data_IF_868073995591
#
_entry.id   IF_868073995591
#
_cell.length_a   1.000
_cell.length_b   1.000
_cell.length_c   1.000
_cell.angle_alpha   90.00
_cell.angle_beta   90.00
_cell.angle_gamma   90.00
#
_symmetry.space_group_name_H-M   'P 1'
#
loop_
_entity.id
_entity.type
_entity.pdbx_description
1 polymer ?
#
# COMPACT_ATOMS: atom_id res chain seq x y z
N UNK A 1 -11.26 6.72 22.39
CA UNK A 1 -9.55 7.04 22.50
C UNK A 1 -9.18 8.53 22.48
N UNK A 2 -8.22 8.98 23.02
CA UNK A 2 -7.72 10.05 22.89
C UNK A 2 -7.21 11.12 21.90
N UNK A 3 -7.51 12.21 21.50
CA UNK A 3 -7.05 12.46 20.40
C UNK A 3 -5.99 12.55 19.94
N UNK A 4 -4.99 12.80 20.71
CA UNK A 4 -3.50 12.48 20.67
C UNK A 4 -3.41 10.79 20.19
N UNK A 5 -4.05 10.40 21.02
CA UNK A 5 -3.33 8.51 20.27
C UNK A 5 -4.43 8.55 18.75
N UNK A 6 -5.19 8.75 18.85
CA UNK A 6 -5.87 8.89 17.37
C UNK A 6 -4.88 9.45 15.85
N UNK A 7 -4.58 10.99 16.58
CA UNK A 7 -3.72 11.64 15.66
C UNK A 7 -2.67 10.74 15.34
N UNK A 8 -1.79 10.09 16.61
CA UNK A 8 -0.46 9.61 16.15
C UNK A 8 -0.46 8.26 15.10
N UNK A 9 -2.09 7.66 15.82
CA UNK A 9 -2.18 6.53 15.05
C UNK A 9 -2.31 6.67 13.65
N UNK A 10 -2.55 7.52 13.10
CA UNK A 10 -3.36 7.70 11.98
C UNK A 10 -2.00 7.88 11.00
N UNK A 11 -1.03 8.96 11.94
CA UNK A 11 -0.07 9.76 10.99
C UNK A 11 1.13 8.37 11.01
N UNK A 12 1.00 7.33 11.59
CA UNK A 12 2.11 6.12 11.51
C UNK A 12 1.32 5.47 10.23
N UNK A 13 -0.38 5.01 10.25
CA UNK A 13 -0.27 4.78 9.16
C UNK A 13 -0.63 4.92 7.74
N UNK A 14 -0.84 6.49 8.11
CA UNK A 14 -0.36 7.49 6.44
C UNK A 14 1.02 6.79 5.95
N UNK A 15 1.97 7.18 6.64
CA UNK A 15 2.97 6.90 6.65
C UNK A 15 3.83 5.57 6.31
N UNK A 16 2.79 4.59 7.00
CA UNK A 16 3.15 3.05 6.65
C UNK A 16 2.58 2.62 5.21
N UNK A 17 1.54 2.98 4.83
CA UNK A 17 0.81 3.01 3.68
C UNK A 17 2.14 3.60 2.21
N UNK A 18 2.35 4.82 2.47
CA UNK A 18 3.28 4.96 1.51
C UNK A 18 4.49 4.24 1.53
N UNK A 19 4.75 3.78 2.36
CA UNK A 19 5.85 2.55 2.64
C UNK A 19 5.86 2.04 1.60
N UNK A 20 4.84 1.08 2.05
CA UNK A 20 3.98 -0.16 1.35
C UNK A 20 3.39 0.17 -0.11
N UNK A 21 3.29 1.51 -0.43
CA UNK A 21 3.00 1.60 -1.96
C UNK A 21 4.47 1.69 -2.43
N UNK A 22 5.34 2.29 -2.21
CA UNK A 22 6.23 2.11 -2.62
C UNK A 22 7.25 0.71 -2.88
N UNK A 23 7.05 -0.57 -1.72
CA UNK A 23 6.88 -1.66 -2.07
C UNK A 23 6.33 -2.35 -3.26
N UNK A 24 5.45 -2.01 -3.25
CA UNK A 24 3.80 -2.71 -4.15
C UNK A 24 4.38 -1.80 -5.67
N UNK A 25 4.92 -0.56 -5.96
CA UNK A 25 5.31 -0.38 -7.28
C UNK A 25 6.52 -1.02 -7.68
N UNK A 26 8.05 -1.28 -6.99
CA UNK A 26 8.88 -2.21 -7.01
C UNK A 26 8.24 -3.47 -7.73
N UNK A 27 7.51 -3.79 -6.64
CA UNK A 27 7.17 -5.32 -7.09
C UNK A 27 6.27 -5.20 -8.03
N UNK A 28 5.25 -4.37 -8.85
CA UNK A 28 4.50 -4.13 -9.43
C UNK A 28 5.40 -4.04 -10.84
N UNK A 29 6.64 -3.30 -10.65
CA UNK A 29 7.79 -2.77 -11.84
C UNK A 29 7.04 -1.95 -12.63
N UNK A 30 6.65 -0.60 -11.41
CA UNK A 30 5.77 0.58 -12.21
C UNK A 30 7.07 1.86 -12.64
N UNK A 31 6.24 2.38 -13.85
CA UNK A 31 7.57 3.08 -14.05
C UNK A 31 8.05 5.05 -13.21
N UNK A 32 9.04 4.15 -12.47
CA UNK A 32 10.05 5.49 -11.83
C UNK A 32 10.07 6.48 -12.00
N UNK A 33 10.08 6.81 -13.47
CA UNK A 33 10.18 8.29 -14.10
C UNK A 33 8.98 8.96 -14.23
N UNK A 34 7.35 8.20 -13.68
CA UNK A 34 6.62 8.97 -13.35
C UNK A 34 6.41 10.05 -12.35
N UNK A 35 6.17 11.10 -12.05
CA UNK A 35 5.89 12.08 -11.23
C UNK A 35 5.51 11.51 -9.79
N UNK A 36 4.13 10.89 -10.06
CA UNK A 36 3.62 10.37 -8.70
C UNK A 36 4.78 9.78 -8.21
N UNK A 37 5.24 8.21 -8.59
CA UNK A 37 6.39 7.34 -8.59
C UNK A 37 7.68 8.16 -7.72
N UNK A 38 7.94 9.51 -8.33
CA UNK A 38 9.27 10.11 -8.38
C UNK A 38 8.74 10.96 -6.70
N UNK A 39 7.33 11.19 -6.16
CA UNK A 39 6.73 11.79 -5.00
C UNK A 39 6.72 10.79 -3.88
N UNK A 40 6.50 9.58 -4.22
CA UNK A 40 6.50 8.17 -3.35
C UNK A 40 7.42 8.39 -2.64
N UNK A 41 8.56 7.93 -3.69
CA UNK A 41 9.96 7.83 -3.25
C UNK A 41 10.82 8.96 -3.11
N UNK A 42 10.59 9.83 -3.15
CA UNK A 42 11.53 11.19 -2.60
C UNK A 42 11.00 11.53 -1.27
N UNK A 43 9.55 11.09 -0.94
CA UNK A 43 9.32 11.46 0.62
C UNK A 43 9.85 10.25 1.30
N UNK A 44 10.23 8.77 0.91
CA UNK A 44 10.24 7.80 1.84
C UNK A 44 12.28 7.84 1.81
N UNK A 45 12.62 8.31 1.02
CA UNK A 45 13.90 8.39 0.79
C UNK A 45 14.87 8.76 1.90
N UNK A 46 14.45 9.86 2.59
CA UNK A 46 15.31 10.66 4.23
C UNK A 46 15.14 9.03 4.81
N UNK A 47 14.29 7.87 5.00
CA UNK A 47 14.19 7.33 6.10
C UNK A 47 15.02 6.19 4.96
N UNK A 48 14.83 5.60 4.15
CA UNK A 48 15.02 4.32 3.42
C UNK A 48 16.70 4.56 2.54
N UNK A 49 16.98 5.99 2.20
CA UNK A 49 18.52 5.95 1.86
C UNK A 49 19.60 5.66 3.02
N UNK A 50 19.31 6.05 3.81
CA UNK A 50 20.67 5.30 4.82
C UNK A 50 20.22 4.32 5.34
N UNK A 51 19.21 3.84 5.48
CA UNK A 51 18.91 1.83 5.88
C UNK A 51 19.07 1.12 4.90
N UNK A 52 19.06 1.71 3.97
CA UNK A 52 19.72 0.73 2.48
C UNK A 52 21.12 0.24 2.25
N UNK A 53 21.57 1.41 3.06
CA UNK A 53 23.14 0.60 3.31
C UNK A 53 23.62 -0.23 3.96
N UNK A 54 22.51 -0.68 4.71
CA UNK A 54 22.77 -1.86 5.90
C UNK A 54 22.22 -3.02 5.42
N UNK A 55 20.84 -2.69 4.92
CA UNK A 55 20.00 -4.32 3.97
C UNK A 55 20.08 -3.98 2.41
N UNK A 56 20.43 -4.81 2.28
CA UNK A 56 20.24 -4.42 0.38
C UNK A 56 18.14 -5.81 0.11
N UNK A 57 18.25 -4.69 -1.17
CA UNK A 57 17.25 -5.25 -1.71
C UNK A 57 16.94 -6.84 -1.62
N UNK A 58 15.87 -7.15 -1.81
CA UNK A 58 15.62 -8.57 -1.83
C UNK A 58 14.74 -8.61 -3.27
N UNK A 59 15.38 -9.30 -4.10
CA UNK A 59 14.88 -8.87 -5.23
C UNK A 59 13.95 -7.94 -6.22
N UNK A 60 12.45 -8.27 -6.29
CA UNK A 60 11.57 -7.42 -6.83
C UNK A 60 11.49 -6.45 -5.52
N UNK A 61 11.82 -6.84 -4.12
CA UNK A 61 10.91 -5.83 -2.89
C UNK A 61 11.76 -4.96 -2.41
N UNK A 62 11.35 -4.23 -1.71
CA UNK A 62 12.07 -2.98 -0.97
C UNK A 62 12.10 -3.48 0.42
N UNK A 63 13.01 -4.09 0.33
CA UNK A 63 12.88 -4.73 1.86
C UNK A 63 13.68 -4.11 3.28
N UNK A 64 14.33 -2.93 2.79
CA UNK A 64 14.17 -1.86 3.78
C UNK A 64 12.50 -1.11 3.73
N UNK A 65 12.20 -0.81 3.33
CA UNK A 65 11.18 0.06 2.89
C UNK A 65 9.88 -1.22 4.04
N UNK A 66 9.58 -2.45 3.28
CA UNK A 66 9.14 -3.34 4.21
C UNK A 66 9.48 -3.50 5.67
N UNK A 67 10.67 -3.50 5.77
CA UNK A 67 11.12 -3.48 7.49
C UNK A 67 10.73 -2.09 8.10
N UNK A 68 10.68 -0.90 7.35
CA UNK A 68 10.19 0.16 8.15
C UNK A 68 8.70 -0.09 8.30
N UNK A 69 7.83 -0.51 7.67
CA UNK A 69 6.59 -0.62 7.92
C UNK A 69 6.10 -1.22 8.86
N UNK A 70 7.01 -2.39 8.88
CA UNK A 70 6.46 -3.62 9.89
C UNK A 70 7.11 -3.11 11.09
N UNK A 71 8.22 -1.85 11.35
CA UNK A 71 8.44 -1.90 12.83
C UNK A 71 7.47 -0.06 13.31
N UNK A 72 7.32 -0.13 11.92
CA UNK A 72 6.05 1.24 12.56
C UNK A 72 4.52 0.58 12.91
N UNK A 73 4.60 -0.46 12.03
CA UNK A 73 3.56 -1.51 12.92
C UNK A 73 3.23 -2.22 14.49
N UNK A 74 4.92 -2.19 14.42
CA UNK A 74 4.90 -2.70 16.30
C UNK A 74 4.78 -1.33 16.75
N UNK A 75 5.15 0.13 16.41
CA UNK A 75 5.40 1.38 17.10
C UNK A 75 3.75 1.41 17.39
N UNK A 76 2.55 1.45 16.27
CA UNK A 76 1.39 1.38 16.40
C UNK A 76 0.66 0.76 17.01
N UNK A 77 1.22 -0.64 17.33
CA UNK A 77 0.54 -1.84 18.43
C UNK A 77 0.70 -1.32 19.92
N UNK A 78 2.34 -1.05 19.85
CA UNK A 78 2.37 0.17 21.56
C UNK A 78 1.75 1.09 21.90
N UNK A 79 1.53 2.21 20.45
CA UNK A 79 0.47 3.38 20.94
C UNK A 79 -1.09 3.03 21.17
N UNK A 80 -1.19 1.80 20.65
CA UNK A 80 -3.09 1.25 20.90
C UNK A 80 -2.96 1.10 22.07
N UNK A 81 -2.32 -0.56 22.04
CA UNK A 81 -2.55 -0.95 23.58
C UNK A 81 -2.39 -0.01 24.93
N UNK A 82 -1.26 0.92 24.85
CA UNK A 82 -0.42 1.77 25.63
C UNK A 82 0.55 0.75 26.86
N UNK A 83 0.83 -0.15 25.72
CA UNK A 83 2.04 -1.24 26.97
C UNK A 83 3.48 -1.35 26.09
N UNK A 84 4.44 -1.07 26.89
CA UNK A 84 5.71 -1.35 26.85
C UNK A 84 6.24 -2.04 26.66
N UNK A 85 5.97 -2.78 27.29
CA UNK A 85 6.55 -4.65 27.38
C UNK A 85 6.45 -5.62 25.90
N UNK A 86 7.53 -6.03 25.19
CA UNK A 86 7.78 -6.66 24.51
C UNK A 86 6.80 -8.23 24.72
N UNK A 87 5.64 -8.36 24.28
CA UNK A 87 5.01 -9.45 24.80
C UNK A 87 4.29 -10.05 23.13
N UNK A 88 4.43 -11.08 23.10
CA UNK A 88 3.87 -11.63 22.06
C UNK A 88 2.94 -11.68 21.58
N UNK A 89 1.59 -10.72 22.18
CA UNK A 89 0.57 -9.81 21.33
C UNK A 89 0.80 -9.06 20.66
N UNK A 90 1.95 -8.18 20.92
CA UNK A 90 2.63 -6.99 20.35
C UNK A 90 2.88 -7.39 18.88
N UNK A 91 3.65 -8.49 18.74
CA UNK A 91 4.28 -8.81 17.84
C UNK A 91 3.45 -9.58 16.68
N UNK A 92 2.37 -10.51 17.05
CA UNK A 92 0.81 -10.77 16.58
C UNK A 92 0.33 -9.45 15.98
N UNK A 93 0.03 -8.42 16.96
CA UNK A 93 -0.98 -7.38 16.87
C UNK A 93 -0.27 -6.59 15.48
N UNK A 94 1.36 -6.44 15.40
CA UNK A 94 2.06 -5.67 14.14
C UNK A 94 1.90 -6.28 12.83
N UNK A 95 1.58 -7.75 13.35
CA UNK A 95 1.50 -8.36 11.79
C UNK A 95 0.18 -8.39 11.01
N UNK A 96 -0.90 -8.08 12.07
CA UNK A 96 -2.07 -7.80 11.50
C UNK A 96 -2.80 -6.42 11.66
N UNK A 97 -1.67 -5.46 12.11
CA UNK A 97 -1.79 -4.25 11.52
C UNK A 97 -1.16 -3.79 10.12
N UNK A 98 0.10 -4.79 9.71
CA UNK A 98 0.48 -4.68 8.60
C UNK A 98 -0.42 -5.34 7.45
N UNK A 99 -0.90 -6.32 7.37
CA UNK A 99 -1.60 -7.22 6.63
C UNK A 99 -3.13 -5.94 6.21
N UNK A 100 -3.58 -5.46 7.46
CA UNK A 100 -4.72 -4.53 7.52
C UNK A 100 -4.31 -3.51 6.73
N UNK A 101 -3.38 -2.88 6.93
CA UNK A 101 -2.58 -1.74 6.11
C UNK A 101 -2.37 -1.98 4.58
N UNK A 102 -1.52 -3.34 4.45
CA UNK A 102 -1.77 -3.75 2.92
C UNK A 102 -2.89 -3.65 2.54
N UNK A 103 -4.01 -4.62 2.91
CA UNK A 103 -5.71 -4.68 2.46
C UNK A 103 -6.28 -3.48 2.31
N UNK A 104 -6.30 -2.07 3.23
CA UNK A 104 -6.56 -0.98 2.92
C UNK A 104 -5.59 -0.12 1.72
N UNK A 105 -4.78 -0.23 1.81
CA UNK A 105 -3.89 0.38 0.66
C UNK A 105 -4.26 -0.16 -0.81
N UNK A 106 -4.86 -1.33 -0.89
CA UNK A 106 -5.05 -2.01 -2.10
C UNK A 106 -6.28 -1.25 -2.58
N UNK A 107 -7.26 -1.34 -1.35
CA UNK A 107 -9.04 -1.17 -1.87
C UNK A 107 -8.53 0.17 -2.04
N UNK A 108 -7.79 1.20 -1.43
CA UNK A 108 -8.15 3.07 -1.87
C UNK A 108 -7.74 2.96 -3.05
N UNK A 109 -5.95 2.52 -3.53
CA UNK A 109 -5.58 2.30 -5.02
C UNK A 109 -6.47 2.18 -6.13
N UNK A 110 -7.04 0.50 -6.10
CA UNK A 110 -8.62 0.24 -7.09
C UNK A 110 -9.40 1.04 -6.69
N UNK A 111 -9.82 1.90 -5.90
CA UNK A 111 -11.18 2.58 -5.85
C UNK A 111 -10.70 3.91 -6.63
N UNK A 112 -9.66 4.62 -6.34
CA UNK A 112 -9.03 5.95 -6.57
C UNK A 112 -8.74 5.19 -8.22
N UNK A 113 -8.24 4.24 -8.77
CA UNK A 113 -8.01 3.67 -10.05
C UNK A 113 -9.68 4.16 -10.48
N UNK A 114 -10.69 3.42 -10.24
CA UNK A 114 -11.93 2.93 -11.07
C UNK A 114 -12.89 4.48 -11.00
N UNK A 115 -12.53 5.38 -9.82
CA UNK A 115 -12.99 6.67 -10.08
C UNK A 115 -12.31 7.96 -11.32
N UNK A 116 -10.36 7.58 -11.06
CA UNK A 116 -9.83 8.09 -12.21
C UNK A 116 -10.37 7.65 -13.53
N UNK A 117 -10.77 6.25 -14.27
CA UNK A 117 -10.87 5.85 -15.55
C UNK A 117 -12.33 6.60 -15.83
N UNK A 118 -13.69 6.94 -15.16
CA UNK A 118 -14.29 7.65 -15.60
C UNK A 118 -13.94 9.45 -15.90
N UNK A 119 -13.31 9.96 -14.89
CA UNK A 119 -12.85 11.53 -14.70
C UNK A 119 -11.85 11.53 -15.97
N UNK A 120 -10.78 10.50 -16.37
CA UNK A 120 -9.51 10.83 -16.82
C UNK A 120 -9.37 10.80 -18.79
N UNK A 121 -9.99 9.17 -18.63
CA UNK A 121 -10.05 8.51 -19.68
C UNK A 121 -8.65 8.21 -20.49
N UNK A 122 -7.81 8.11 -19.20
CA UNK A 122 -6.37 7.87 -19.64
C UNK A 122 -5.30 9.11 -19.99
N UNK A 123 -5.57 9.87 -19.29
CA UNK A 123 -4.80 11.07 -19.91
C UNK A 123 -3.94 11.49 -19.00
N UNK A 124 -3.64 10.79 -17.09
CA UNK A 124 -3.00 11.32 -16.64
C UNK A 124 -1.77 10.59 -15.70
N UNK A 125 -0.94 11.59 -15.81
CA UNK A 125 0.45 9.97 -15.39
C UNK A 125 -0.14 9.60 -14.16
N UNK A 126 -0.72 10.07 -13.21
CA UNK A 126 -1.36 9.08 -11.72
C UNK A 126 -1.88 7.66 -12.41
N UNK A 127 -2.96 7.90 -13.97
CA UNK A 127 -3.70 6.66 -13.86
C UNK A 127 -2.81 5.81 -14.15
N UNK A 128 -1.53 6.32 -14.96
CA UNK A 128 -0.89 5.12 -15.76
C UNK A 128 -0.03 4.22 -14.46
N UNK A 129 0.54 5.44 -13.38
CA UNK A 129 0.82 4.11 -12.36
C UNK A 129 -0.04 3.21 -11.56
N UNK A 130 -1.16 3.61 -11.61
CA UNK A 130 -2.64 3.23 -10.60
C UNK A 130 -2.87 2.04 -11.79
N UNK A 131 -3.03 2.03 -12.80
CA UNK A 131 -3.05 0.57 -13.69
C UNK A 131 -1.82 -0.02 -13.79
N UNK A 132 -0.68 0.21 -13.25
CA UNK A 132 0.48 -0.60 -13.22
C UNK A 132 0.53 -1.12 -12.16
N UNK A 133 -0.09 -0.83 -11.02
CA UNK A 133 -0.30 -1.18 -9.37
C UNK A 133 -1.29 -1.87 -9.61
N UNK A 134 -2.66 -2.26 -10.63
CA UNK A 134 -2.92 -3.06 -10.28
C UNK A 134 -3.14 -4.39 -11.15
N UNK A 135 -2.23 -4.28 -12.31
CA UNK A 135 -2.56 -4.71 -13.15
C UNK A 135 -1.87 -6.50 -12.34
N UNK A 136 -0.72 -7.00 -11.89
CA UNK A 136 -0.69 -8.17 -11.44
C UNK A 136 -1.77 -8.33 -10.21
N UNK A 137 -2.72 -7.51 -9.65
CA UNK A 137 -3.86 -7.93 -9.08
C UNK A 137 -5.44 -8.82 -10.19
N UNK A 138 -5.45 -7.58 -11.13
CA UNK A 138 -6.49 -7.32 -11.88
C UNK A 138 -5.90 -8.80 -12.99
N UNK A 139 -4.52 -8.86 -13.36
CA UNK A 139 -4.31 -9.77 -14.83
C UNK A 139 -4.94 -11.06 -14.26
N UNK A 140 -4.72 -11.79 -13.45
CA UNK A 140 -5.73 -12.57 -12.88
C UNK A 140 -7.02 -13.08 -13.14
N UNK A 141 -7.59 -12.12 -12.30
CA UNK A 141 -9.34 -11.72 -12.64
C UNK A 141 -9.84 -11.52 -13.93
N UNK A 142 -9.05 -10.60 -14.45
CA UNK A 142 -9.59 -10.24 -16.22
C UNK A 142 -9.43 -11.68 -16.96
N UNK A 143 -8.85 -13.00 -16.76
CA UNK A 143 -8.42 -14.06 -17.30
C UNK A 143 -10.40 -15.10 -17.02
N UNK A 144 -10.54 -14.89 -16.09
CA UNK A 144 -11.98 -15.06 -15.62
C UNK A 144 -13.09 -14.71 -16.03
N UNK A 145 -13.21 -13.25 -16.43
CA UNK A 145 -14.22 -12.32 -16.30
C UNK A 145 -14.12 -12.32 -18.07
N UNK A 146 -15.46 -12.37 -18.79
CA UNK A 146 -15.84 -12.80 -19.95
C UNK A 146 -15.83 -10.87 -20.38
N UNK A 147 -15.31 -10.67 -22.07
CA UNK A 147 -15.22 -9.51 -22.42
C UNK A 147 -16.04 -8.36 -22.20
N UNK A 148 -16.31 -7.46 -21.66
CA UNK A 148 -18.09 -6.61 -21.72
C UNK A 148 -17.45 -5.60 -22.46
N UNK A 149 -17.85 -5.48 -23.49
CA UNK A 149 -17.66 -4.64 -24.61
C UNK A 149 -17.05 -3.40 -24.28
N UNK A 150 -16.20 -3.60 -24.22
CA UNK A 150 -14.75 -2.26 -23.78
C UNK A 150 -14.81 -1.46 -21.96
N UNK A 151 -15.75 -2.01 -21.54
CA UNK A 151 -15.68 -1.84 -20.12
C UNK A 151 -15.31 -2.98 -19.01
N UNK A 152 -14.01 -2.52 -18.28
CA UNK A 152 -13.46 -3.11 -17.85
C UNK A 152 -13.91 -3.28 -15.92
N UNK A 153 -14.62 -4.13 -15.92
CA UNK A 153 -15.54 -4.44 -14.48
C UNK A 153 -14.54 -5.12 -13.05
N UNK A 154 -13.31 -5.61 -13.85
CA UNK A 154 -12.29 -6.61 -13.15
C UNK A 154 -12.23 -5.29 -11.75
N UNK A 155 -12.16 -4.26 -11.62
CA UNK A 155 -11.80 -3.12 -10.66
C UNK A 155 -12.48 -3.15 -9.47
N UNK A 156 -14.58 -2.96 -10.18
CA UNK A 156 -15.58 -3.26 -9.16
C UNK A 156 -15.41 -4.80 -8.33
N UNK A 157 -15.15 -5.87 -9.18
CA UNK A 157 -15.39 -7.08 -8.24
C UNK A 157 -14.15 -6.81 -7.71
N UNK A 158 -12.95 -6.84 -7.36
CA UNK A 158 -11.76 -6.60 -6.46
C UNK A 158 -12.00 -5.50 -5.19
N UNK A 159 -12.58 -4.79 -5.73
CA UNK A 159 -12.75 -3.68 -4.47
C UNK A 159 -13.66 -4.10 -3.82
N UNK A 160 -14.71 -5.04 -4.32
CA UNK A 160 -15.93 -5.68 -3.08
C UNK A 160 -15.58 -6.70 -2.55
N UNK A 161 -14.51 -7.65 -3.03
CA UNK A 161 -13.84 -8.38 -2.60
C UNK A 161 -12.95 -8.32 -0.92
N UNK A 162 -12.50 -6.49 -1.32
CA UNK A 162 -11.46 -6.21 -0.67
C UNK A 162 -12.44 -5.80 0.57
N UNK A 163 -13.17 -5.29 0.00
CA UNK A 163 -14.32 -4.42 1.12
C UNK A 163 -15.08 -5.66 2.27
N UNK A 164 -15.27 -6.62 1.61
CA UNK A 164 -16.01 -7.87 2.71
C UNK A 164 -14.64 -8.49 3.33
N UNK A 165 -13.44 -8.45 2.77
CA UNK A 165 -12.52 -8.75 3.76
C UNK A 165 -11.66 -8.14 4.77
N UNK A 166 -12.01 -6.89 4.23
CA UNK A 166 -11.07 -5.42 5.16
C UNK A 166 -12.32 -4.85 6.22
N UNK A 167 -13.72 -5.45 6.22
CA UNK A 167 -14.74 -5.03 7.26
C UNK A 167 -14.59 -6.31 8.18
#
# INVERSE_FOLDING_TARGET
MNTLTFLLSTGIELYTMVLLLRVWMQWARCDFYNPFSQFVVKITQPIIGPLRRIIPPMGPIDSASLLVAFILSVIKAIVLFKVITFQAIIWIAAVLILLKTIGLLIFWVLLVMAIMSWVSQGRSPIEYVLIQLAEPLLSPIRRILPAMGGIDFSPMVLVLLLYVVNM
#
